data_IF_462947120875
#
_entry.id   IF_462947120875
#
_cell.length_a   1.000
_cell.length_b   1.000
_cell.length_c   1.000
_cell.angle_alpha   90.00
_cell.angle_beta   90.00
_cell.angle_gamma   90.00
#
_symmetry.space_group_name_H-M   'P 1'
#
loop_
_entity.id
_entity.type
_entity.pdbx_description
1 polymer ?
#
# COMPACT_ATOMS: atom_id res chain seq x y z
N UNK A 1 -20.64 -3.14 20.39
CA UNK A 1 -21.68 -2.39 20.13
C UNK A 1 -21.38 -1.18 20.37
N UNK A 2 -21.69 -0.02 19.91
CA UNK A 2 -21.33 1.66 19.39
C UNK A 2 -20.37 1.56 18.41
N UNK A 3 -20.49 2.16 17.01
CA UNK A 3 -21.82 3.29 16.68
C UNK A 3 -22.09 3.19 14.80
N UNK A 4 -23.22 3.04 14.53
CA UNK A 4 -23.25 3.48 12.58
C UNK A 4 -22.97 4.63 12.85
N UNK A 5 -22.54 5.11 11.82
CA UNK A 5 -22.49 6.63 11.64
C UNK A 5 -21.71 6.46 10.21
N UNK A 6 -22.48 6.34 9.05
CA UNK A 6 -23.17 7.73 8.21
C UNK A 6 -22.40 8.64 9.16
N UNK A 7 -21.53 9.07 7.00
CA UNK A 7 -22.08 10.29 6.22
C UNK A 7 -21.59 9.74 4.74
N UNK A 8 -22.20 10.01 3.83
CA UNK A 8 -21.55 10.78 2.65
C UNK A 8 -20.74 9.94 1.40
N UNK A 9 -20.74 10.35 0.43
CA UNK A 9 -20.30 9.44 -0.84
C UNK A 9 -19.20 9.79 -0.99
N UNK A 10 -18.04 9.38 -0.33
CA UNK A 10 -16.84 9.17 -0.90
C UNK A 10 -16.25 9.42 -2.22
N UNK A 11 -17.11 9.50 -3.39
CA UNK A 11 -17.07 8.99 -4.88
C UNK A 11 -16.24 10.33 -4.97
N UNK A 12 -15.82 10.86 -4.44
CA UNK A 12 -15.46 12.50 -4.91
C UNK A 12 -13.80 12.73 -4.78
N UNK A 13 -12.86 11.74 -4.38
CA UNK A 13 -11.63 11.93 -3.78
C UNK A 13 -10.80 11.00 -5.29
N UNK A 14 -11.86 10.12 -5.92
CA UNK A 14 -11.12 9.24 -6.86
C UNK A 14 -10.36 10.33 -7.98
N UNK A 15 -10.67 11.62 -7.84
CA UNK A 15 -9.94 12.29 -9.16
C UNK A 15 -8.78 12.90 -9.05
N UNK A 16 -8.32 12.13 -8.02
CA UNK A 16 -6.56 12.71 -8.00
C UNK A 16 -5.64 11.23 -7.72
N UNK A 17 -6.44 10.23 -7.61
CA UNK A 17 -5.56 8.90 -8.09
C UNK A 17 -5.27 8.57 -9.65
N UNK A 18 -6.02 9.43 -10.34
CA UNK A 18 -5.99 9.46 -12.02
C UNK A 18 -4.73 9.77 -13.17
N UNK A 19 -3.41 9.90 -11.76
CA UNK A 19 -2.01 10.23 -12.55
C UNK A 19 -1.04 9.23 -12.30
N UNK A 20 -0.94 8.55 -11.50
CA UNK A 20 -0.53 7.80 -10.85
C UNK A 20 -0.29 6.59 -11.56
N UNK A 21 -1.14 6.00 -12.40
CA UNK A 21 -1.92 4.15 -12.95
C UNK A 21 -0.92 4.12 -13.97
N UNK A 22 -0.51 4.99 -14.55
CA UNK A 22 -0.05 4.72 -16.15
C UNK A 22 1.32 4.82 -15.91
N UNK A 23 2.68 4.34 -14.73
CA UNK A 23 4.19 3.70 -14.98
C UNK A 23 4.10 2.56 -14.33
N UNK A 24 3.01 1.54 -13.69
CA UNK A 24 2.85 0.51 -12.59
C UNK A 24 2.83 -0.39 -13.33
N UNK A 25 2.61 -0.62 -14.53
CA UNK A 25 2.47 -2.30 -15.82
C UNK A 25 3.94 -2.58 -15.83
N UNK A 26 5.36 -2.03 -15.51
CA UNK A 26 6.30 -3.01 -14.76
C UNK A 26 7.17 -3.08 -14.30
N UNK A 27 7.48 -4.15 -13.74
CA UNK A 27 7.94 -4.67 -12.08
C UNK A 27 7.30 -5.62 -11.30
N UNK A 28 6.66 -6.35 -11.52
CA UNK A 28 6.05 -7.39 -9.99
C UNK A 28 6.95 -7.15 -9.22
N UNK A 29 8.25 -7.00 -9.09
CA UNK A 29 9.78 -7.82 -7.81
C UNK A 29 10.55 -6.40 -7.73
N UNK A 30 10.20 -5.07 -7.76
CA UNK A 30 10.49 -4.38 -7.06
C UNK A 30 10.37 -3.32 -6.14
N UNK A 31 11.08 -3.44 -5.44
CA UNK A 31 11.27 -2.52 -4.14
C UNK A 31 10.16 -1.71 -4.08
N UNK A 32 10.72 -0.80 -5.23
CA UNK A 32 9.66 0.20 -5.36
C UNK A 32 8.20 0.13 -5.41
N UNK A 33 7.85 -1.08 -5.87
CA UNK A 33 6.29 -1.39 -5.70
C UNK A 33 5.79 -1.85 -4.30
N UNK A 34 6.63 -2.21 -3.79
CA UNK A 34 6.23 -2.50 -2.12
C UNK A 34 6.11 -1.27 -1.27
N UNK A 35 6.94 -0.26 -1.45
CA UNK A 35 7.46 0.92 -1.13
C UNK A 35 6.08 1.92 -1.79
N UNK A 36 5.58 1.72 -3.08
CA UNK A 36 4.37 1.93 -2.89
C UNK A 36 2.93 2.07 -2.69
N UNK A 37 2.94 0.70 -2.61
CA UNK A 37 1.90 -0.06 -1.65
C UNK A 37 2.10 0.53 0.08
N UNK A 38 2.76 0.20 0.60
CA UNK A 38 3.23 1.07 1.93
C UNK A 38 2.51 2.49 1.71
N UNK A 39 3.09 3.47 0.83
CA UNK A 39 2.81 4.52 0.93
C UNK A 39 0.73 4.42 0.82
N UNK A 40 0.60 3.64 -0.36
CA UNK A 40 -0.95 3.61 -0.45
C UNK A 40 -1.66 3.14 0.30
N UNK A 41 -1.27 1.78 1.78
CA UNK A 41 -2.28 1.76 2.85
C UNK A 41 -2.05 2.61 4.02
N UNK A 42 -0.72 3.80 3.64
CA UNK A 42 -0.84 4.91 5.07
C UNK A 42 -1.72 5.51 4.58
N UNK A 43 -1.80 5.68 3.11
CA UNK A 43 -2.71 7.14 2.75
C UNK A 43 -4.31 6.71 2.81
N UNK A 44 -4.59 5.10 3.17
CA UNK A 44 -5.64 4.78 2.79
C UNK A 44 -6.00 4.76 4.65
N UNK A 45 -5.36 4.96 5.46
CA UNK A 45 -5.50 4.88 7.10
C UNK A 45 -5.57 6.30 7.40
N UNK A 46 -5.22 7.16 6.73
CA UNK A 46 -4.56 8.62 7.28
C UNK A 46 -6.36 9.26 6.84
N UNK A 47 -6.72 8.54 5.91
CA UNK A 47 -8.28 9.29 4.82
C UNK A 47 -9.53 8.44 5.70
N UNK A 48 -9.08 7.59 6.66
CA UNK A 48 -9.86 7.01 7.53
C UNK A 48 -11.30 5.78 6.47
N UNK A 49 -9.95 5.38 5.76
CA UNK A 49 -10.82 4.52 4.50
C UNK A 49 -10.38 3.07 5.35
N UNK A 50 -9.36 2.75 5.99
CA UNK A 50 -9.51 1.21 5.95
C UNK A 50 -9.25 1.68 7.95
N UNK A 51 -9.29 0.16 8.80
CA UNK A 51 -9.04 0.07 10.26
C UNK A 51 -7.71 0.09 10.52
N UNK A 52 -7.23 0.50 11.79
CA UNK A 52 -6.17 0.74 12.33
C UNK A 52 -5.52 -0.65 12.21
N UNK A 53 -6.51 -2.13 12.61
CA UNK A 53 -6.21 -3.27 12.42
C UNK A 53 -5.74 -3.63 11.13
N UNK A 54 -6.55 -3.03 10.01
CA UNK A 54 -6.43 -3.33 8.72
C UNK A 54 -5.49 -2.82 7.90
N UNK A 55 -4.55 -2.41 8.94
CA UNK A 55 -3.62 -1.00 8.27
C UNK A 55 -2.52 -1.96 9.47
N UNK A 56 -2.11 -2.44 10.04
CA UNK A 56 -1.18 -2.96 10.64
C UNK A 56 -0.96 -4.51 10.05
N UNK A 57 -2.43 -5.51 9.74
CA UNK A 57 -1.74 -6.26 9.16
C UNK A 57 -1.71 -6.40 7.87
N UNK A 58 -1.83 -5.76 7.47
CA UNK A 58 -1.64 -5.15 5.24
C UNK A 58 0.45 -4.49 5.60
N UNK A 59 0.24 -3.74 6.48
CA UNK A 59 2.11 -3.26 6.43
C UNK A 59 2.78 -4.50 6.81
N UNK A 60 2.80 -5.50 8.06
CA UNK A 60 3.16 -6.04 8.50
C UNK A 60 3.40 -7.98 7.11
N UNK A 61 2.48 -7.16 6.19
CA UNK A 61 2.40 -8.31 5.24
C UNK A 61 3.76 -7.87 4.18
N UNK A 62 3.16 -6.44 4.01
CA UNK A 62 4.10 -5.66 2.60
C UNK A 62 5.73 -5.79 3.51
N UNK A 63 5.87 -5.43 4.87
CA UNK A 63 7.55 -5.34 4.83
C UNK A 63 8.12 -7.00 5.19
N UNK A 64 7.28 -7.75 5.14
CA UNK A 64 7.69 -9.37 5.00
C UNK A 64 8.33 -9.44 3.71
N UNK A 65 7.50 -9.09 2.88
CA UNK A 65 7.77 -9.33 1.17
C UNK A 65 8.89 -8.43 0.80
N UNK A 66 8.80 -7.24 1.42
CA UNK A 66 10.25 -5.75 1.41
C UNK A 66 11.11 -6.84 1.91
N UNK A 67 11.25 -7.24 2.81
CA UNK A 67 12.88 -7.93 3.46
C UNK A 67 13.38 -9.18 2.38
N UNK A 68 12.12 -10.24 2.16
CA UNK A 68 12.76 -11.07 1.22
C UNK A 68 12.82 -10.75 -0.23
N UNK A 69 12.46 -9.10 -0.92
CA UNK A 69 13.17 -9.13 -2.03
C UNK A 69 14.40 -8.46 -1.56
N UNK A 70 14.90 -7.75 -0.78
CA UNK A 70 15.61 -6.98 -0.60
C UNK A 70 16.76 -7.98 0.07
N UNK A 71 16.65 -9.29 0.73
CA UNK A 71 17.82 -10.74 0.53
C UNK A 71 17.95 -11.23 -0.60
N UNK A 72 16.92 -10.92 -1.54
CA UNK A 72 17.29 -11.98 -2.75
C UNK A 72 18.07 -10.53 -3.83
N UNK A 73 17.89 -10.03 -3.59
CA UNK A 73 19.04 -8.43 -4.26
C UNK A 73 19.96 -8.97 -4.34
N UNK A 74 20.39 -8.62 -2.72
CA UNK A 74 21.59 -9.04 -2.42
C UNK A 74 22.24 -9.92 -2.75
N UNK A 75 21.96 -11.20 -2.38
CA UNK A 75 22.08 -12.52 -2.83
C UNK A 75 22.69 -12.37 -4.50
N UNK A 76 21.57 -11.59 -5.50
CA UNK A 76 22.10 -11.65 -7.07
C UNK A 76 23.31 -10.84 -7.30
N UNK A 77 23.68 -10.30 -6.23
CA UNK A 77 24.79 -9.01 -6.50
C UNK A 77 25.60 -9.72 -6.03
N UNK A 78 26.24 -10.17 -5.17
CA UNK A 78 27.04 -11.28 -4.64
C UNK A 78 27.82 -11.98 -5.57
N UNK A 79 27.08 -13.07 -6.34
CA UNK A 79 27.36 -14.24 -7.59
C UNK A 79 28.26 -13.45 -8.67
#
# INVERSE_FOLDING_TARGET
MIHKLFTWPLDTVITVGEKVKEEMDKELYDLDHIQKKLAHVQMLYEMGDITEEEFDEQEEELLARFRIAKEKEQEEIED
#
